data_IF_404503803865
#
_entry.id   IF_404503803865
#
_cell.length_a   1.000
_cell.length_b   1.000
_cell.length_c   1.000
_cell.angle_alpha   90.00
_cell.angle_beta   90.00
_cell.angle_gamma   90.00
#
_symmetry.space_group_name_H-M   'P 1'
#
loop_
_entity.id
_entity.type
_entity.pdbx_description
1 polymer ?
#
# COMPACT_ATOMS: atom_id res chain seq x y z
N UNK A 1 -14.68 -7.76 -3.72
CA UNK A 1 -13.76 -7.17 -4.41
C UNK A 1 -13.46 -6.85 -5.65
N UNK A 2 -13.11 -6.17 -6.49
CA UNK A 2 -13.08 -5.49 -7.76
C UNK A 2 -11.86 -5.52 -8.44
N UNK A 3 -10.94 -6.06 -9.30
CA UNK A 3 -9.92 -5.87 -9.98
C UNK A 3 -8.84 -6.02 -9.12
N UNK A 4 -8.96 -7.12 -7.61
CA UNK A 4 -7.66 -7.27 -7.08
C UNK A 4 -6.18 -7.33 -7.82
N UNK A 5 -4.90 -6.59 -7.00
CA UNK A 5 -3.77 -6.64 -7.92
C UNK A 5 -2.64 -6.69 -6.99
N UNK A 6 -3.10 -6.83 -5.57
CA UNK A 6 -1.80 -7.36 -4.67
C UNK A 6 -2.50 -7.99 -3.35
N UNK A 7 -2.06 -8.64 -2.48
CA UNK A 7 -2.27 -9.28 -1.48
C UNK A 7 -0.96 -8.63 -0.28
N UNK A 8 -1.09 -8.44 0.94
CA UNK A 8 0.38 -8.63 1.76
C UNK A 8 -0.78 -9.21 2.99
N UNK A 9 0.48 -9.88 3.80
CA UNK A 9 0.35 -9.79 4.95
C UNK A 9 0.52 -9.14 6.44
N UNK A 10 -0.33 -9.26 7.25
CA UNK A 10 -0.20 -8.03 8.41
C UNK A 10 -0.53 -9.21 9.48
N UNK A 11 1.00 -9.66 9.67
CA UNK A 11 1.14 -11.03 10.57
C UNK A 11 1.06 -10.25 12.40
N UNK A 12 0.99 -9.09 12.48
CA UNK A 12 0.65 -8.34 13.87
C UNK A 12 -0.79 -8.13 14.33
N UNK A 13 -1.63 -8.50 13.27
CA UNK A 13 -3.31 -8.35 13.62
C UNK A 13 -3.69 -9.42 13.19
N UNK A 14 -3.00 -10.67 12.48
CA UNK A 14 -3.67 -11.81 12.00
C UNK A 14 -4.49 -11.48 10.43
N UNK A 15 -4.34 -10.27 9.98
CA UNK A 15 -4.82 -9.93 9.22
C UNK A 15 -4.30 -10.44 7.18
N UNK A 16 -4.67 -10.04 6.53
CA UNK A 16 -4.44 -9.81 4.96
C UNK A 16 -4.97 -8.58 4.56
N UNK A 17 -4.46 -7.46 3.70
CA UNK A 17 -4.60 -6.82 2.93
C UNK A 17 -4.70 -6.99 1.55
N UNK A 18 -5.89 -6.37 0.69
CA UNK A 18 -5.52 -7.06 -1.16
C UNK A 18 -6.60 -4.91 -1.44
N UNK A 19 -5.45 -4.73 -2.15
CA UNK A 19 -6.08 -3.88 -3.51
C UNK A 19 -6.75 -4.46 -3.98
N UNK A 20 -7.80 -3.35 -3.92
CA UNK A 20 -9.35 -3.46 -4.79
C UNK A 20 -9.27 -2.41 -5.81
N UNK A 21 -8.12 -2.47 -7.26
CA UNK A 21 -8.20 -1.33 -7.96
C UNK A 21 -9.13 -0.52 -8.50
N UNK A 22 -10.20 -0.66 -8.92
CA UNK A 22 -11.60 -0.31 -9.96
C UNK A 22 -12.08 0.11 -8.44
N UNK A 23 -12.12 -0.35 -7.43
CA UNK A 23 -12.80 0.66 -5.89
C UNK A 23 -11.91 1.47 -5.27
N UNK A 24 -10.56 1.66 -5.70
CA UNK A 24 -10.25 2.67 -4.84
C UNK A 24 -9.98 2.31 -3.68
N UNK A 25 -10.07 0.86 -3.07
CA UNK A 25 -9.91 0.73 -1.78
C UNK A 25 -9.14 -0.14 -1.75
N UNK A 26 -8.57 -0.46 -0.56
CA UNK A 26 -7.79 -1.55 0.41
C UNK A 26 -8.87 -2.83 1.49
N UNK A 27 -8.86 -3.69 1.19
CA UNK A 27 -9.68 -4.56 1.59
C UNK A 27 -8.78 -5.02 3.12
N UNK A 28 -9.12 -5.11 4.22
CA UNK A 28 -8.63 -6.13 4.88
C UNK A 28 -9.27 -7.06 5.41
N UNK A 29 -8.76 -8.13 5.09
CA UNK A 29 -9.52 -9.75 5.27
C UNK A 29 -8.81 -10.75 6.53
N UNK A 30 -9.84 -10.74 7.36
CA UNK A 30 -8.83 -12.11 8.27
C UNK A 30 -8.32 -13.26 7.64
N UNK A 31 -7.48 -13.63 7.88
CA UNK A 31 -5.87 -14.42 7.57
C UNK A 31 -6.80 -15.66 7.31
N UNK A 32 -7.75 -16.50 8.61
CA UNK A 32 -7.99 -17.65 8.42
C UNK A 32 -8.94 -17.60 7.99
N UNK A 33 -10.19 -16.83 7.88
CA UNK A 33 -11.61 -17.36 7.15
C UNK A 33 -11.68 -16.59 6.13
N UNK A 34 -11.00 -15.42 5.54
CA UNK A 34 -10.85 -14.67 4.93
C UNK A 34 -12.30 -13.76 4.78
N UNK A 35 -12.84 -13.38 5.56
CA UNK A 35 -13.86 -12.79 5.92
C UNK A 35 -13.42 -11.36 6.11
N UNK A 36 -14.21 -10.63 5.18
CA UNK A 36 -14.06 -8.81 5.30
C UNK A 36 -13.79 -8.23 6.76
N UNK A 37 -13.12 -7.94 7.40
CA UNK A 37 -12.92 -7.49 8.31
C UNK A 37 -13.41 -5.65 8.44
N UNK A 38 -13.06 -5.14 7.19
CA UNK A 38 -12.82 -3.62 7.07
C UNK A 38 -12.10 -3.14 5.48
N UNK A 39 -12.49 -2.35 5.44
CA UNK A 39 -11.74 -1.77 3.96
C UNK A 39 -11.68 0.24 4.56
N UNK A 40 -10.64 0.41 3.76
CA UNK A 40 -10.15 2.52 3.48
C UNK A 40 -9.72 2.64 2.08
N UNK A 41 -9.33 3.24 2.53
CA UNK A 41 -9.09 4.15 0.90
C UNK A 41 -10.25 5.00 0.57
N UNK A 42 -9.83 6.11 -0.63
CA UNK A 42 -11.17 6.73 -1.07
C UNK A 42 -11.00 7.73 -2.03
N UNK A 43 -10.88 8.84 -1.71
CA UNK A 43 -10.72 9.88 -2.53
C UNK A 43 -8.93 10.46 -3.03
N UNK A 44 -8.07 10.18 -1.56
CA UNK A 44 -7.33 10.31 -2.03
C UNK A 44 -6.38 8.68 -2.47
N UNK A 45 -6.58 8.09 -2.50
CA UNK A 45 -6.25 6.77 -3.50
C UNK A 45 -6.92 6.30 -4.75
N UNK A 46 -6.11 6.42 -6.15
CA UNK A 46 -6.64 6.27 -6.69
C UNK A 46 -6.17 5.09 -7.55
N UNK A 47 -7.21 3.65 -8.18
CA UNK A 47 -6.29 2.75 -8.52
C UNK A 47 -5.33 1.84 -7.75
N UNK A 48 -5.41 1.71 -6.52
CA UNK A 48 -4.22 1.36 -5.93
C UNK A 48 -3.97 -0.05 -6.69
N UNK A 49 -2.70 -0.31 -6.32
CA UNK A 49 -1.81 -1.68 -7.02
C UNK A 49 -0.92 -2.07 -5.59
N UNK A 50 0.29 -1.66 -5.94
CA UNK A 50 1.02 -2.55 -4.63
C UNK A 50 1.23 -1.80 -3.54
N UNK A 51 1.48 -2.96 -2.64
CA UNK A 51 1.21 -2.16 -1.05
C UNK A 51 2.46 -3.05 -0.01
N UNK A 52 3.10 -2.60 0.80
CA UNK A 52 3.68 -3.17 1.74
C UNK A 52 3.10 -2.44 3.34
N UNK A 53 3.39 -3.54 4.02
CA UNK A 53 2.73 -3.01 5.82
C UNK A 53 4.91 -2.59 6.26
N UNK A 54 4.59 -1.68 7.14
CA UNK A 54 6.04 -1.20 8.03
C UNK A 54 6.07 -2.90 9.02
N UNK A 55 7.54 -3.14 8.66
CA UNK A 55 8.40 -4.26 9.50
C UNK A 55 7.36 -4.00 11.22
N UNK A 56 7.32 -2.84 11.96
CA UNK A 56 6.43 -2.59 13.07
C UNK A 56 5.08 -2.67 13.11
N UNK A 57 4.65 -3.16 12.27
CA UNK A 57 2.93 -3.20 11.21
C UNK A 57 1.89 -1.82 11.71
N UNK A 58 2.90 -0.73 12.16
CA UNK A 58 1.87 0.35 12.30
C UNK A 58 1.20 0.88 11.34
N UNK A 59 1.99 0.97 10.25
CA UNK A 59 1.41 1.33 8.65
C UNK A 59 1.68 0.54 7.83
N UNK A 60 0.88 0.99 6.60
CA UNK A 60 0.90 0.58 5.23
C UNK A 60 1.01 2.00 4.15
N UNK A 61 2.10 1.23 3.80
CA UNK A 61 1.92 1.80 2.22
C UNK A 61 1.53 1.31 1.36
N UNK A 62 0.74 2.35 0.12
CA UNK A 62 -0.29 2.02 -0.62
C UNK A 62 0.17 2.95 -2.18
N UNK A 63 0.52 2.39 -3.00
CA UNK A 63 1.03 2.95 -4.43
C UNK A 63 -0.37 3.45 -5.09
N UNK A 64 -0.78 4.61 -5.38
CA UNK A 64 -1.63 5.46 -5.94
C UNK A 64 -1.06 5.20 -7.26
N UNK A 65 -2.06 4.32 -8.05
CA UNK A 65 -1.01 4.38 -9.81
C UNK A 65 -1.65 5.58 -10.62
N UNK A 66 -2.79 5.94 -10.14
CA UNK A 66 -3.64 7.28 -11.34
C UNK A 66 -2.81 8.18 -10.71
N UNK A 67 -2.58 8.58 -9.55
CA UNK A 67 -1.93 10.04 -8.74
C UNK A 67 -0.46 10.40 -9.27
N UNK A 68 0.02 9.15 -9.47
CA UNK A 68 1.68 8.79 -9.46
C UNK A 68 2.36 9.29 -7.61
N UNK A 69 1.34 8.57 -7.25
CA UNK A 69 1.76 8.76 -5.00
C UNK A 69 2.14 7.28 -4.38
N UNK A 70 2.60 7.54 -3.40
CA UNK A 70 2.96 6.12 -2.21
C UNK A 70 2.30 6.85 -1.13
N UNK A 71 0.83 6.82 -0.60
CA UNK A 71 0.28 7.09 0.09
C UNK A 71 0.64 6.25 1.77
N UNK A 72 0.54 7.10 2.50
CA UNK A 72 0.46 6.53 3.99
C UNK A 72 -0.55 6.08 5.12
N UNK A 73 -0.88 4.33 5.48
CA UNK A 73 -2.16 4.57 6.25
C UNK A 73 -1.72 4.23 7.28
N UNK A 74 -2.22 4.26 8.76
CA UNK A 74 -2.36 3.79 9.83
C UNK A 74 -2.89 2.00 9.46
N UNK A 75 -2.02 1.04 9.95
CA UNK A 75 -3.06 -0.07 9.84
C UNK A 75 -3.73 -1.14 10.76
N UNK A 76 -3.73 0.02 11.62
CA UNK A 76 -5.18 -0.53 12.13
C UNK A 76 -6.02 -0.13 12.17
N UNK A 77 -6.29 1.36 12.08
CA UNK A 77 -7.15 2.16 11.74
C UNK A 77 -7.84 2.49 10.17
N UNK A 78 -6.49 2.07 9.88
CA UNK A 78 -7.12 2.19 7.86
C UNK A 78 -6.85 4.01 7.74
N UNK A 79 -6.60 4.69 8.79
CA UNK A 79 -6.24 6.44 8.35
C UNK A 79 -5.63 6.62 7.49
N UNK A 80 -5.79 7.93 6.47
CA UNK A 80 -4.78 7.97 5.69
C UNK A 80 -3.96 9.28 6.67
N UNK A 81 -2.97 9.04 6.58
CA UNK A 81 -1.23 9.64 7.37
C UNK A 81 -0.78 10.31 6.92
N UNK A 82 -0.83 10.62 5.53
CA UNK A 82 -0.29 11.55 4.60
C UNK A 82 0.67 10.67 3.20
N UNK A 83 1.46 11.36 2.53
CA UNK A 83 2.22 11.11 1.69
C UNK A 83 3.45 10.35 1.87
N UNK A 84 3.92 9.41 1.49
CA UNK A 84 5.14 8.70 1.45
C UNK A 84 6.18 9.32 0.74
N UNK A 85 5.74 9.38 -0.46
CA UNK A 85 6.55 9.87 -1.82
C UNK A 85 5.59 9.84 -2.58
N UNK A 86 5.93 11.52 -3.55
CA UNK A 86 5.40 12.37 -4.22
C UNK A 86 6.03 13.13 -5.56
N UNK A 87 5.78 13.31 -6.86
CA UNK A 87 7.15 13.50 -7.74
C UNK A 87 7.89 13.10 -7.80
N UNK A 88 8.91 13.78 -8.55
CA UNK A 88 10.62 12.88 -8.79
C UNK A 88 10.58 11.84 -9.92
N UNK A 89 9.90 11.80 -10.81
CA UNK A 89 9.62 10.51 -11.85
C UNK A 89 9.06 9.57 -11.10
N UNK A 90 8.06 9.17 -9.96
CA UNK A 90 7.39 8.58 -9.97
C UNK A 90 6.36 8.45 -10.90
N UNK A 91 6.37 7.41 -11.73
CA UNK A 91 4.94 7.55 -12.89
C UNK A 91 4.07 6.24 -12.76
N UNK A 92 3.22 6.24 -12.30
CA UNK A 92 2.28 4.99 -12.24
C UNK A 92 2.75 3.99 -11.42
N UNK A 93 3.38 4.09 -9.80
CA UNK A 93 4.03 2.76 -9.11
C UNK A 93 3.02 1.78 -8.98
N UNK A 94 3.54 1.00 -8.87
CA UNK A 94 2.99 -1.01 -9.16
C UNK A 94 3.34 -1.60 -8.21
N UNK A 95 4.80 -1.65 -7.51
CA UNK A 95 5.49 -1.89 -6.19
C UNK A 95 5.42 -1.04 -5.31
N UNK A 96 5.59 -1.64 -4.34
CA UNK A 96 6.26 -1.77 -2.79
C UNK A 96 6.98 -2.50 -2.22
N UNK A 97 7.68 -2.57 -1.37
CA UNK A 97 8.55 -3.04 -0.73
C UNK A 97 9.64 -2.59 0.38
N UNK A 98 9.36 -2.74 1.52
CA UNK A 98 10.56 -2.65 2.38
C UNK A 98 11.68 -3.40 3.38
N UNK A 99 12.35 -2.92 2.99
CA UNK A 99 14.04 -3.55 3.04
C UNK A 99 13.69 -3.90 4.90
N UNK A 100 14.92 -4.89 5.28
CA UNK A 100 15.16 -4.69 6.58
C UNK A 100 15.66 -3.95 7.20
N UNK A 101 16.61 -2.92 6.52
CA UNK A 101 16.85 -1.82 6.81
C UNK A 101 15.96 -0.25 6.97
N UNK A 102 14.80 -0.87 6.94
CA UNK A 102 13.54 0.23 6.54
C UNK A 102 13.62 1.06 5.25
N UNK A 103 14.90 0.87 4.56
CA UNK A 103 14.65 0.96 3.08
C UNK A 103 13.15 0.97 2.26
N UNK A 104 12.62 1.88 1.57
CA UNK A 104 11.67 1.64 0.84
C UNK A 104 12.27 1.59 -0.27
N UNK A 105 11.33 1.00 -1.56
CA UNK A 105 11.88 1.04 -2.83
C UNK A 105 10.53 0.61 -3.33
N UNK A 106 9.76 1.07 -4.44
CA UNK A 106 8.72 1.38 -5.41
C UNK A 106 9.29 1.38 -6.64
N UNK A 107 8.54 0.15 -7.69
CA UNK A 107 8.45 0.01 -9.02
C UNK A 107 8.08 1.00 -9.23
N UNK A 108 8.27 1.90 -10.75
CA UNK A 108 7.52 2.73 -12.13
C UNK A 108 6.64 1.86 -13.03
N UNK A 109 5.78 2.26 -13.69
CA UNK A 109 5.47 1.40 -14.78
C UNK A 109 6.43 2.11 -15.78
N UNK A 110 6.84 3.17 -15.81
CA UNK A 110 7.68 3.92 -16.88
C UNK A 110 9.19 3.19 -17.05
N UNK A 111 10.14 3.25 -15.49
CA UNK A 111 11.81 3.34 -15.59
C UNK A 111 12.38 2.87 -14.92
N UNK A 112 11.76 2.01 -14.01
CA UNK A 112 12.33 1.43 -13.29
C UNK A 112 11.72 0.91 -11.53
N UNK A 113 12.99 1.14 -10.76
CA UNK A 113 12.65 1.07 -9.21
C UNK A 113 13.50 2.29 -8.31
N UNK A 114 12.87 2.63 -7.35
CA UNK A 114 13.11 3.86 -6.54
C UNK A 114 13.59 3.17 -5.18
N UNK A 115 14.51 3.82 -4.92
CA UNK A 115 15.01 3.82 -3.78
C UNK A 115 14.80 4.93 -2.70
N UNK A 116 13.66 4.98 -1.49
CA UNK A 116 13.88 5.66 -1.11
C UNK A 116 14.27 5.30 0.76
N UNK A 117 14.67 6.73 1.16
CA UNK A 117 15.55 6.26 2.61
C UNK A 117 14.51 6.04 3.53
N UNK A 118 15.06 6.01 5.17
CA UNK A 118 14.55 5.00 5.99
C UNK A 118 12.66 5.57 5.71
N UNK A 119 12.12 4.53 6.57
CA UNK A 119 10.52 4.49 7.09
C UNK A 119 10.77 5.52 8.04
N UNK A 120 10.36 6.78 7.71
CA UNK A 120 10.35 8.13 8.72
C UNK A 120 8.77 8.59 8.92
#
# INVERSE_FOLDING_TARGET
>A
MDGPQAVVAHAATGSVLVSSYHRNRILVLDAETGKKLREFGGDELKRPVGMAVAPFGGEVLVSSHVTNEVLRYNASSGTHTGYFARGFGLWAPTGVAVGGDLSVWVATFADGVRRYGFWK
#
